data_IF_686048508460
#
_entry.id   IF_686048508460
#
_cell.length_a   1.000
_cell.length_b   1.000
_cell.length_c   1.000
_cell.angle_alpha   90.00
_cell.angle_beta   90.00
_cell.angle_gamma   90.00
#
_symmetry.space_group_name_H-M   'P 1'
#
loop_
_entity.id
_entity.type
_entity.pdbx_description
1 polymer ?
#
# COMPACT_ATOMS: atom_id res chain seq x y z
N UNK A 1 -8.49 4.95 11.80
CA UNK A 1 -7.50 3.83 10.96
C UNK A 1 -6.55 4.85 9.95
N UNK A 2 -5.85 4.72 9.13
CA UNK A 2 -4.83 5.04 9.01
C UNK A 2 -4.56 5.20 7.47
N UNK A 3 -4.41 6.34 6.46
CA UNK A 3 -4.69 6.49 5.36
C UNK A 3 -3.33 5.80 4.55
N UNK A 4 -2.85 5.00 3.81
CA UNK A 4 -1.63 4.86 2.64
C UNK A 4 -1.98 5.65 1.41
N UNK A 5 -1.50 7.03 1.07
CA UNK A 5 -1.35 7.26 -0.25
C UNK A 5 -0.30 7.55 -0.83
N UNK A 6 -0.23 7.37 -2.89
CA UNK A 6 0.40 7.70 -3.11
C UNK A 6 0.55 8.47 -4.06
N UNK A 7 1.48 8.94 -5.14
CA UNK A 7 0.72 9.56 -6.45
C UNK A 7 2.22 9.50 -7.45
N UNK A 8 1.88 8.51 -8.07
CA UNK A 8 2.37 7.96 -9.46
C UNK A 8 2.27 8.88 -10.84
N UNK A 9 4.08 8.91 -11.48
CA UNK A 9 4.46 9.90 -12.47
C UNK A 9 4.98 9.04 -13.25
N UNK A 10 4.25 9.65 -14.65
CA UNK A 10 5.11 8.87 -15.72
C UNK A 10 6.16 10.48 -16.25
N UNK A 11 7.17 10.09 -15.97
CA UNK A 11 8.82 10.82 -16.52
C UNK A 11 8.97 10.94 -17.66
N UNK A 12 8.46 9.90 -18.44
CA UNK A 12 8.89 9.48 -20.30
C UNK A 12 7.55 10.80 -20.47
N UNK A 13 6.27 10.68 -20.03
CA UNK A 13 5.55 11.44 -21.11
C UNK A 13 5.18 12.94 -20.14
N UNK A 14 5.68 13.29 -19.14
CA UNK A 14 5.53 13.90 -18.02
C UNK A 14 3.82 14.28 -17.52
N UNK A 15 3.31 13.26 -17.13
CA UNK A 15 2.19 12.97 -16.90
C UNK A 15 1.92 12.22 -15.89
N UNK A 16 0.46 12.30 -14.92
CA UNK A 16 0.42 11.29 -14.27
C UNK A 16 0.16 9.89 -14.73
N UNK A 17 0.56 8.58 -13.98
CA UNK A 17 0.28 7.49 -14.72
C UNK A 17 -1.05 6.78 -13.88
N UNK A 18 -1.56 6.85 -14.75
CA UNK A 18 -3.34 6.26 -14.49
C UNK A 18 -3.23 4.45 -15.01
N UNK A 19 -4.02 3.97 -14.12
CA UNK A 19 -4.09 2.39 -14.54
C UNK A 19 -2.98 1.65 -14.03
N UNK A 20 -2.29 1.64 -13.19
CA UNK A 20 -0.69 1.39 -12.78
C UNK A 20 -1.79 0.23 -11.49
N UNK A 21 -1.58 -0.94 -11.77
CA UNK A 21 -1.83 -1.25 -10.65
C UNK A 21 -0.55 -1.78 -9.46
N UNK A 22 -0.75 -1.38 -8.22
CA UNK A 22 -0.01 -1.16 -6.87
C UNK A 22 -0.46 -2.73 -6.41
N UNK A 23 0.51 -2.97 -5.26
CA UNK A 23 0.30 -3.92 -4.27
C UNK A 23 1.23 -3.14 -2.65
N UNK A 24 0.33 -2.97 -1.95
CA UNK A 24 0.89 -2.75 -0.77
C UNK A 24 1.06 -4.31 0.46
N UNK A 25 2.01 -4.25 1.14
CA UNK A 25 2.27 -5.28 1.44
C UNK A 25 3.34 -5.27 2.77
N UNK A 26 2.43 -5.98 3.79
CA UNK A 26 3.14 -5.42 5.40
C UNK A 26 4.06 -6.88 5.65
N UNK A 27 5.80 -6.24 5.81
CA UNK A 27 6.86 -7.40 6.15
C UNK A 27 6.14 -7.90 7.47
N UNK A 28 5.90 -9.10 7.94
CA UNK A 28 6.15 -9.72 9.24
C UNK A 28 7.36 -10.64 9.23
N UNK A 29 8.38 -9.90 10.31
CA UNK A 29 9.80 -11.18 10.31
C UNK A 29 9.06 -12.48 10.38
N UNK A 30 10.09 -13.64 9.59
CA UNK A 30 9.88 -14.46 9.53
C UNK A 30 9.28 -15.58 8.12
N UNK A 31 7.49 -14.93 7.67
CA UNK A 31 7.00 -16.36 7.31
C UNK A 31 6.10 -15.84 6.63
N UNK A 32 5.91 -14.52 6.39
CA UNK A 32 5.64 -14.27 4.52
C UNK A 32 4.88 -12.72 5.01
N UNK A 33 4.82 -12.16 3.20
CA UNK A 33 4.63 -10.78 3.25
C UNK A 33 2.99 -10.89 2.49
N UNK A 34 2.29 -9.98 4.14
CA UNK A 34 0.97 -10.17 3.98
C UNK A 34 0.09 -9.11 3.18
N UNK A 35 -0.43 -9.59 2.06
CA UNK A 35 -0.70 -8.47 1.58
C UNK A 35 -1.80 -7.03 2.20
N UNK A 36 -1.68 -6.10 2.22
CA UNK A 36 -2.51 -5.13 2.77
C UNK A 36 -3.90 -5.14 1.92
N UNK A 37 -2.87 -4.37 0.37
CA UNK A 37 -4.38 -4.43 -0.43
C UNK A 37 -3.65 -4.26 -1.68
N UNK A 38 -4.52 -4.29 -2.89
CA UNK A 38 -4.30 -4.20 -3.98
C UNK A 38 -5.27 -2.89 -4.77
N UNK A 39 -4.42 -2.02 -5.33
CA UNK A 39 -5.38 -1.14 -6.24
C UNK A 39 -4.80 -0.49 -7.38
N UNK A 40 -5.21 -0.30 -8.16
CA UNK A 40 -5.20 0.28 -9.47
C UNK A 40 -5.05 2.31 -9.48
N UNK A 41 -4.14 3.09 -10.00
CA UNK A 41 -3.93 4.51 -9.26
C UNK A 41 -5.07 5.17 -10.75
N UNK A 42 -5.65 5.57 -9.89
CA UNK A 42 -7.05 6.98 -10.61
C UNK A 42 -6.34 7.66 -12.19
N UNK A 43 -7.22 8.16 -12.19
CA UNK A 43 -7.25 9.33 -13.29
C UNK A 43 -5.68 9.94 -12.86
N UNK A 44 -5.72 10.42 -11.80
CA UNK A 44 -4.95 11.40 -11.61
C UNK A 44 -2.97 10.81 -11.12
N UNK A 45 -3.61 9.64 -11.16
CA UNK A 45 -1.89 8.42 -11.03
C UNK A 45 -2.04 8.33 -9.10
N UNK A 46 -3.59 8.68 -8.33
CA UNK A 46 -3.33 8.81 -7.08
C UNK A 46 -3.55 7.42 -6.71
N UNK A 47 -3.15 6.97 -5.33
CA UNK A 47 -3.90 5.76 -4.49
C UNK A 47 -4.53 6.29 -2.96
N UNK A 48 -5.59 6.21 -2.71
CA UNK A 48 -5.90 6.31 -0.79
C UNK A 48 -6.57 5.64 -0.75
N UNK A 49 -5.65 4.63 0.25
CA UNK A 49 -6.56 3.29 0.55
C UNK A 49 -6.33 3.49 1.95
N UNK A 50 -7.42 2.98 2.45
CA UNK A 50 -7.82 3.10 4.09
C UNK A 50 -7.35 1.57 5.15
N UNK A 51 -6.33 1.84 6.05
CA UNK A 51 -5.70 0.06 6.24
C UNK A 51 -5.97 0.38 7.79
N UNK A 52 -6.53 -0.73 8.53
CA UNK A 52 -6.55 -1.00 9.63
C UNK A 52 -5.36 -1.90 9.75
N UNK A 53 -4.43 -1.21 10.90
CA UNK A 53 -3.23 -0.89 11.52
C UNK A 53 -4.05 -2.06 12.81
N UNK A 54 -4.22 -3.35 12.72
CA UNK A 54 -4.21 -4.27 14.26
C UNK A 54 -2.79 -4.76 14.53
N UNK A 55 -2.49 -3.72 15.68
CA UNK A 55 -1.43 -4.01 16.31
C UNK A 55 -1.51 -4.92 16.77
N UNK A 56 -0.60 -6.46 16.45
CA UNK A 56 -0.19 -7.54 16.97
C UNK A 56 0.17 -7.79 18.64
N UNK A 57 -0.56 -7.87 19.20
CA UNK A 57 0.58 -7.65 20.89
C UNK A 57 1.43 -8.99 20.59
N UNK A 58 2.65 -8.70 20.59
CA UNK A 58 2.97 -9.95 21.27
C UNK A 58 3.37 -9.88 22.91
N UNK A 59 2.43 -11.30 23.00
CA UNK A 59 2.23 -11.54 24.41
C UNK A 59 3.05 -12.52 24.51
N UNK A 60 4.85 -12.07 24.98
CA UNK A 60 5.95 -12.91 25.14
C UNK A 60 5.43 -13.23 26.95
N UNK A 61 5.26 -14.28 26.73
CA UNK A 61 4.61 -15.19 28.00
C UNK A 61 5.33 -16.16 27.72
N UNK A 62 6.60 -16.55 28.04
CA UNK A 62 7.48 -17.37 29.10
C UNK A 62 8.75 -17.41 29.35
#
# INVERSE_FOLDING_TARGET
MAIISSHILDSVHGCSASGIRVQCQKMVNRNGDQIVFEVEANEEGRIMEEVSLKIQKNNSTS
#
